data_IF_426467072425
#
_entry.id   IF_426467072425
#
_cell.length_a   1.000
_cell.length_b   1.000
_cell.length_c   1.000
_cell.angle_alpha   90.00
_cell.angle_beta   90.00
_cell.angle_gamma   90.00
#
_symmetry.space_group_name_H-M   'P 1'
#
loop_
_entity.id
_entity.type
_entity.pdbx_description
1 polymer ?
#
# COMPACT_ATOMS: atom_id res chain seq x y z
N UNK A 1 -0.81 12.73 -24.68
CA UNK A 1 0.11 13.43 -23.18
C UNK A 1 -0.32 12.47 -22.09
N UNK A 2 0.85 12.31 -21.61
CA UNK A 2 0.93 11.28 -19.95
C UNK A 2 -0.21 12.05 -19.39
N UNK A 3 -1.40 11.32 -18.68
CA UNK A 3 -1.80 12.61 -17.59
C UNK A 3 -0.81 12.80 -16.37
N UNK A 4 -0.77 14.18 -16.50
CA UNK A 4 0.25 14.46 -15.04
C UNK A 4 -0.51 14.98 -13.74
N UNK A 5 -0.20 14.77 -12.66
CA UNK A 5 -1.25 14.82 -11.69
C UNK A 5 -2.40 14.28 -11.03
N UNK A 6 -2.87 13.20 -11.95
CA UNK A 6 -3.85 12.59 -11.41
C UNK A 6 -3.83 11.56 -10.54
N UNK A 7 -2.61 10.98 -10.25
CA UNK A 7 -2.14 10.24 -8.83
C UNK A 7 -1.96 10.46 -7.96
N UNK A 8 -1.55 9.65 -6.28
CA UNK A 8 -1.56 9.97 -5.51
C UNK A 8 -0.24 9.54 -4.95
N UNK A 9 0.67 9.75 -3.61
CA UNK A 9 1.80 9.64 -3.21
C UNK A 9 1.28 9.94 -1.77
N UNK A 10 1.65 8.92 -1.06
CA UNK A 10 0.92 8.43 0.42
C UNK A 10 1.85 7.85 1.45
N UNK A 11 2.30 8.54 2.35
CA UNK A 11 3.26 8.10 3.23
C UNK A 11 3.21 8.82 4.71
N UNK A 12 3.35 7.32 5.95
CA UNK A 12 3.37 7.81 7.36
C UNK A 12 4.68 8.05 7.41
N UNK A 13 5.29 9.04 8.62
CA UNK A 13 6.47 9.55 8.71
C UNK A 13 6.57 9.53 10.67
N UNK A 14 7.62 9.03 11.37
CA UNK A 14 7.77 9.06 12.55
C UNK A 14 9.14 9.11 12.38
N UNK A 15 9.65 8.61 12.14
CA UNK A 15 11.19 8.75 12.21
C UNK A 15 11.79 8.78 10.78
N UNK A 16 11.18 7.70 9.85
CA UNK A 16 11.56 7.87 8.35
C UNK A 16 10.46 7.24 7.41
N UNK A 17 10.26 7.63 6.23
CA UNK A 17 8.60 7.08 5.59
C UNK A 17 8.54 5.64 5.60
N UNK A 18 6.94 5.50 5.78
CA UNK A 18 6.95 4.15 5.97
C UNK A 18 5.55 4.05 4.29
N UNK A 19 5.62 3.30 3.33
CA UNK A 19 4.39 3.69 2.55
C UNK A 19 2.93 3.73 2.80
N UNK A 20 2.23 4.52 2.73
CA UNK A 20 0.66 4.26 3.06
C UNK A 20 0.33 4.45 1.73
N UNK A 21 -1.39 3.91 1.75
CA UNK A 21 -2.15 4.21 0.53
C UNK A 21 -3.34 5.44 0.93
N UNK A 22 -3.90 6.32 0.17
CA UNK A 22 -5.03 7.19 0.92
C UNK A 22 -5.84 6.38 0.48
N UNK A 23 -7.39 6.36 1.39
CA UNK A 23 -8.55 6.14 1.14
C UNK A 23 -8.95 6.99 0.01
N UNK A 24 -9.37 5.96 -0.68
CA UNK A 24 -10.84 7.02 -1.98
C UNK A 24 -11.76 7.74 -0.83
N UNK A 25 -12.04 8.58 -1.29
CA UNK A 25 -12.31 9.61 -1.15
C UNK A 25 -11.75 10.93 0.35
N UNK A 26 -10.62 10.50 0.55
CA UNK A 26 -9.76 10.69 1.67
C UNK A 26 -9.63 12.09 1.01
N UNK A 27 -9.46 13.42 1.53
CA UNK A 27 -8.63 14.35 0.85
C UNK A 27 -7.65 14.38 1.34
N UNK A 28 -6.89 15.43 0.16
CA UNK A 28 -5.27 15.82 -0.28
C UNK A 28 -4.45 16.87 0.53
N UNK A 29 -3.88 16.43 1.30
CA UNK A 29 -2.56 16.68 2.26
C UNK A 29 -1.46 16.83 2.03
N UNK A 30 -0.22 17.88 2.24
CA UNK A 30 0.91 17.83 2.09
C UNK A 30 1.92 17.40 3.57
N UNK A 31 0.95 17.05 4.42
CA UNK A 31 0.84 16.60 5.99
C UNK A 31 0.48 17.11 6.63
N UNK A 32 -0.32 16.22 7.63
CA UNK A 32 -0.61 16.69 9.28
C UNK A 32 -0.05 15.74 10.04
N UNK A 33 0.53 16.70 11.03
CA UNK A 33 1.13 16.11 11.73
C UNK A 33 1.00 16.58 13.62
N UNK A 34 0.91 15.62 14.00
CA UNK A 34 0.38 15.15 15.35
C UNK A 34 0.78 14.19 16.23
N UNK A 35 1.10 14.25 17.63
CA UNK A 35 1.02 12.63 17.87
C UNK A 35 0.13 11.70 18.02
N UNK A 36 0.79 10.38 17.76
CA UNK A 36 0.08 9.28 17.52
C UNK A 36 -0.45 8.73 18.76
N UNK A 37 -1.86 8.43 18.64
CA UNK A 37 -2.85 7.91 19.79
C UNK A 37 -3.25 6.44 19.25
N UNK A 38 -3.39 5.13 19.78
CA UNK A 38 -4.05 3.97 19.35
C UNK A 38 -5.37 3.82 19.72
N UNK A 39 -6.23 3.82 18.85
CA UNK A 39 -7.85 3.74 19.17
C UNK A 39 -8.46 2.54 18.12
N UNK A 40 -7.82 1.34 19.04
CA UNK A 40 -8.05 -0.27 18.76
C UNK A 40 -8.61 -0.13 17.17
N UNK A 41 -9.77 -0.44 17.57
CA UNK A 41 -10.75 -1.17 16.24
C UNK A 41 -11.50 0.16 15.65
N UNK A 42 -11.53 1.36 16.54
CA UNK A 42 -12.19 2.18 16.10
C UNK A 42 -13.53 2.21 16.33
N UNK A 43 -13.70 1.69 17.64
CA UNK A 43 -15.58 1.75 18.33
C UNK A 43 -15.60 3.16 18.94
N UNK A 44 -16.73 3.66 18.36
CA UNK A 44 -16.89 5.06 19.22
C UNK A 44 -16.58 4.44 20.75
N UNK A 45 -15.87 6.19 21.07
CA UNK A 45 -14.95 6.26 22.93
C UNK A 45 -13.95 5.72 22.61
N UNK A 46 -13.33 4.61 21.40
CA UNK A 46 -11.87 3.87 22.49
C UNK A 46 -10.89 4.62 21.55
N UNK A 47 -10.78 5.64 20.72
CA UNK A 47 -9.98 6.90 20.89
C UNK A 47 -9.63 7.43 21.99
N UNK A 48 -8.64 7.76 22.66
CA UNK A 48 -8.41 8.37 23.91
C UNK A 48 -8.29 10.11 23.83
N UNK A 49 -8.82 10.39 24.60
CA UNK A 49 -8.92 12.20 24.42
C UNK A 49 -8.02 13.06 24.43
N UNK A 50 -6.72 12.44 24.14
CA UNK A 50 -5.50 12.77 23.71
C UNK A 50 -5.49 13.32 22.19
N UNK A 51 -6.02 11.96 21.23
CA UNK A 51 -6.14 12.26 19.61
C UNK A 51 -6.99 13.48 18.91
N UNK A 52 -7.57 14.21 20.53
CA UNK A 52 -8.17 15.62 19.53
C UNK A 52 -6.81 16.65 18.85
N UNK A 53 -6.84 16.77 17.77
CA UNK A 53 -5.74 17.89 17.30
C UNK A 53 -4.47 16.88 16.61
N UNK A 54 -4.57 15.42 16.59
CA UNK A 54 -3.34 14.87 16.67
C UNK A 54 -4.26 13.53 15.74
N UNK A 55 -2.98 12.39 15.50
CA UNK A 55 -3.16 11.22 14.80
C UNK A 55 -3.68 9.97 15.47
N UNK A 56 -4.72 9.52 14.93
CA UNK A 56 -5.59 8.15 15.21
C UNK A 56 -4.33 6.84 14.37
N UNK A 57 -3.82 6.13 15.09
CA UNK A 57 -4.08 4.78 14.81
C UNK A 57 -5.21 3.76 15.11
N UNK A 58 -5.71 3.28 14.03
CA UNK A 58 -6.69 2.46 13.96
C UNK A 58 -6.36 0.55 13.18
N UNK A 59 -6.66 -0.23 13.48
CA UNK A 59 -6.65 -1.22 13.30
C UNK A 59 -8.16 -1.75 12.54
N UNK A 60 -7.72 -2.52 11.07
CA UNK A 60 -8.59 -2.84 10.33
C UNK A 60 -9.68 -3.91 10.86
N UNK A 61 -10.56 -4.23 10.95
CA UNK A 61 -11.56 -4.57 11.81
C UNK A 61 -13.32 -4.97 10.97
N UNK A 62 -14.01 -4.69 12.23
CA UNK A 62 -15.45 -5.44 11.89
C UNK A 62 -16.37 -4.75 11.32
N UNK A 63 -16.14 -2.89 11.92
CA UNK A 63 -16.25 -1.63 11.69
C UNK A 63 -15.84 -1.02 10.07
N UNK A 64 -17.05 -0.64 9.31
CA UNK A 64 -15.73 0.06 8.05
C UNK A 64 -15.59 1.01 8.04
N UNK A 65 -14.50 1.38 7.25
CA UNK A 65 -13.59 2.56 7.01
C UNK A 65 -14.08 3.96 7.62
N UNK A 66 -15.19 3.99 6.77
CA UNK A 66 -15.95 5.01 7.30
C UNK A 66 -16.58 5.64 8.75
N UNK A 67 -16.72 4.28 9.37
CA UNK A 67 -17.13 4.93 10.93
C UNK A 67 -16.03 4.76 11.92
N UNK A 68 -14.78 3.88 11.67
CA UNK A 68 -13.50 4.00 11.78
C UNK A 68 -13.09 5.33 11.78
N UNK A 69 -13.27 6.24 10.58
CA UNK A 69 -12.86 7.45 10.31
C UNK A 69 -13.80 8.36 11.37
N UNK A 70 -14.74 8.39 10.82
CA UNK A 70 -16.34 9.26 11.46
C UNK A 70 -16.13 9.07 13.46
N UNK A 71 -15.77 7.91 13.66
CA UNK A 71 -15.76 8.10 15.49
C UNK A 71 -14.18 8.50 15.69
N UNK A 72 -12.89 8.64 14.97
CA UNK A 72 -12.16 9.04 15.48
C UNK A 72 -12.08 10.95 15.08
N UNK A 73 -12.93 11.12 13.84
CA UNK A 73 -13.08 12.15 13.72
C UNK A 73 -14.01 13.08 15.23
N UNK A 74 -15.18 12.52 15.31
CA UNK A 74 -16.06 12.85 16.52
C UNK A 74 -15.13 12.59 18.06
N UNK A 75 -13.79 12.16 18.33
CA UNK A 75 -12.99 12.56 19.14
C UNK A 75 -12.00 13.45 18.96
N UNK A 76 -12.15 14.30 17.29
CA UNK A 76 -11.42 15.66 17.66
C UNK A 76 -9.89 14.87 16.84
N UNK A 77 -9.94 13.92 15.75
CA UNK A 77 -8.75 13.30 15.55
C UNK A 77 -8.36 14.62 14.55
N UNK A 78 -7.24 15.04 13.68
CA UNK A 78 -6.70 15.95 12.48
C UNK A 78 -6.32 14.55 11.44
N UNK A 79 -5.77 13.49 11.60
CA UNK A 79 -5.88 12.77 10.68
C UNK A 79 -6.22 10.87 11.12
N UNK A 80 -5.87 10.45 10.19
CA UNK A 80 -6.41 9.07 10.62
C UNK A 80 -5.35 7.71 9.90
N UNK A 81 -4.92 6.77 10.53
CA UNK A 81 -3.83 5.75 9.44
C UNK A 81 -4.65 4.20 10.48
N UNK A 82 -4.97 3.31 8.87
CA UNK A 82 -5.83 2.62 9.43
C UNK A 82 -4.83 1.40 9.10
N UNK A 83 -4.57 0.46 9.84
CA UNK A 83 -3.63 -0.21 9.97
C UNK A 83 -4.37 -1.87 9.51
N UNK A 84 -3.58 -3.04 8.71
CA UNK A 84 -4.05 -4.29 8.40
C UNK A 84 -4.23 -4.92 9.55
N UNK A 85 -4.87 -6.22 9.30
CA UNK A 85 -4.94 -6.66 10.52
C UNK A 85 -4.77 -8.17 9.70
N UNK A 86 -4.65 -8.48 8.33
CA UNK A 86 -4.01 -9.60 7.78
C UNK A 86 -3.02 -9.37 6.87
N UNK A 87 -1.72 -10.28 6.63
CA UNK A 87 -0.53 -10.20 6.28
C UNK A 87 -0.85 -9.25 4.59
N UNK A 88 -0.10 -7.92 4.68
CA UNK A 88 0.48 -6.94 3.44
C UNK A 88 -0.52 -5.77 3.71
N UNK A 89 -0.42 -4.81 2.45
CA UNK A 89 -0.72 -3.82 1.97
C UNK A 89 -2.84 -4.15 1.63
N UNK A 90 -3.34 -2.99 1.57
CA UNK A 90 -4.76 -3.16 1.25
C UNK A 90 -5.26 -1.56 1.03
N UNK A 91 -5.62 -1.48 -0.09
CA UNK A 91 -6.61 -0.32 -0.60
C UNK A 91 -8.09 -0.07 0.30
N UNK A 92 -8.58 0.93 0.77
CA UNK A 92 -9.71 0.82 0.84
C UNK A 92 -10.69 2.21 0.74
N UNK A 93 -11.96 2.05 1.05
CA UNK A 93 -12.76 3.62 0.23
C UNK A 93 -13.69 4.26 1.83
N UNK A 94 -13.90 5.35 1.81
CA UNK A 94 -14.68 5.88 2.70
C UNK A 94 -16.59 5.85 2.18
N UNK A 95 -16.43 5.64 1.24
CA UNK A 95 -17.79 4.78 0.61
C UNK A 95 -18.54 6.19 -0.22
N UNK A 96 -18.25 7.45 0.41
CA UNK A 96 -18.77 8.69 0.43
C UNK A 96 -17.99 10.01 0.03
N UNK A 97 -17.72 10.88 -1.07
CA UNK A 97 -17.33 11.99 -0.95
C UNK A 97 -17.47 13.29 0.61
N UNK A 98 -18.19 12.76 1.20
CA UNK A 98 -18.88 13.32 2.43
C UNK A 98 -18.61 12.42 3.68
N UNK A 99 -18.41 13.02 4.76
CA UNK A 99 -18.96 11.88 5.93
C UNK A 99 -20.29 11.87 6.32
N UNK A 100 -20.87 10.68 7.10
CA UNK A 100 -22.86 10.66 7.22
C UNK A 100 -22.88 11.61 8.53
N UNK A 101 -21.88 12.60 8.99
CA UNK A 101 -22.05 13.63 10.40
C UNK A 101 -22.19 14.99 9.50
N UNK A 102 -21.70 15.04 8.19
CA UNK A 102 -21.72 16.08 7.17
C UNK A 102 -20.06 16.55 7.27
N UNK A 103 -19.74 17.71 6.88
CA UNK A 103 -18.73 18.31 6.62
C UNK A 103 -17.36 17.59 5.64
N UNK A 104 -16.15 17.72 6.03
CA UNK A 104 -15.08 17.27 5.03
C UNK A 104 -14.14 16.48 5.86
N UNK A 105 -14.01 14.97 5.13
CA UNK A 105 -13.21 13.83 5.94
C UNK A 105 -11.64 14.75 6.29
N UNK A 106 -11.11 13.95 7.42
CA UNK A 106 -10.27 14.09 7.90
C UNK A 106 -8.80 13.16 7.02
N UNK A 107 -7.93 13.34 6.47
CA UNK A 107 -6.88 13.34 5.73
C UNK A 107 -6.43 11.25 6.23
N UNK A 108 -6.95 10.36 5.51
CA UNK A 108 -6.90 9.29 5.85
C UNK A 108 -5.99 8.41 4.99
N UNK A 109 -5.46 7.73 5.67
CA UNK A 109 -4.60 6.39 4.79
C UNK A 109 -4.52 5.34 5.59
N UNK A 110 -4.34 4.27 4.60
CA UNK A 110 -4.31 2.54 5.32
C UNK A 110 -2.62 2.25 4.66
N UNK A 111 -2.27 1.15 5.83
CA UNK A 111 -0.76 0.84 5.81
C UNK A 111 -0.87 -0.53 5.78
N UNK A 112 0.29 -1.47 5.81
CA UNK A 112 0.41 -3.12 5.99
C UNK A 112 0.39 -3.11 7.17
N UNK A 113 -0.13 -4.29 7.87
CA UNK A 113 0.28 -4.79 9.16
C UNK A 113 1.48 -4.96 9.60
N UNK A 114 2.85 -5.05 8.62
CA UNK A 114 4.01 -4.68 10.02
C UNK A 114 4.42 -3.39 9.77
N UNK A 115 3.76 -2.63 9.16
CA UNK A 115 4.08 -0.56 9.40
C UNK A 115 3.07 -0.51 10.71
N UNK A 116 1.76 -1.03 10.49
CA UNK A 116 0.97 -0.66 11.20
C UNK A 116 1.75 -1.33 13.30
N UNK A 117 2.24 -2.59 12.78
CA UNK A 117 3.14 -3.25 14.23
C UNK A 117 4.47 -2.12 14.38
N UNK A 118 4.85 -1.94 13.70
CA UNK A 118 6.18 -0.39 14.16
C UNK A 118 5.68 0.40 14.43
N UNK A 119 4.24 1.10 14.03
CA UNK A 119 3.84 2.68 14.51
C UNK A 119 3.02 2.15 15.94
N UNK A 120 2.89 0.72 16.56
CA UNK A 120 2.09 0.62 18.10
C UNK A 120 3.47 0.76 18.48
N UNK A 121 4.64 0.69 18.06
CA UNK A 121 5.99 0.80 18.98
C UNK A 121 6.20 2.04 19.17
N UNK A 122 5.66 2.88 18.64
CA UNK A 122 6.03 4.84 18.44
C UNK A 122 4.69 5.58 18.46
N UNK A 123 3.93 5.24 19.42
CA UNK A 123 2.57 5.51 20.09
C UNK A 123 3.43 7.07 20.98
N UNK A 124 2.22 8.19 20.83
CA UNK A 124 2.91 9.66 21.53
C UNK A 124 4.29 10.01 20.46
N UNK A 125 4.93 9.43 19.77
CA UNK A 125 5.81 10.04 18.78
C UNK A 125 4.94 11.17 17.71
N UNK A 126 5.44 12.27 17.43
CA UNK A 126 5.02 12.65 16.23
C UNK A 126 5.26 12.07 15.03
N UNK A 127 4.25 11.73 14.66
CA UNK A 127 3.68 11.46 13.51
C UNK A 127 2.99 12.28 12.55
N UNK A 128 3.49 12.50 11.21
CA UNK A 128 3.16 12.67 9.96
C UNK A 128 2.73 12.16 9.10
N UNK A 129 1.32 12.26 8.93
CA UNK A 129 0.19 11.74 7.55
C UNK A 129 0.31 12.52 6.52
N UNK A 130 1.06 12.23 5.17
CA UNK A 130 0.66 13.06 3.77
C UNK A 130 -0.07 12.20 3.02
N UNK A 131 -0.51 12.60 1.84
CA UNK A 131 -1.89 12.31 0.76
C UNK A 131 -1.25 13.00 0.23
N UNK A 132 -1.18 13.52 -1.05
CA UNK A 132 -0.45 14.38 -1.82
C UNK A 132 -1.03 13.77 -3.41
N UNK A 133 -1.12 14.96 -4.16
CA UNK A 133 -1.29 14.56 -5.44
C UNK A 133 0.10 14.18 -6.06
N UNK A 134 0.66 13.15 -7.05
CA UNK A 134 1.28 12.76 -7.98
C UNK A 134 1.21 12.51 -8.98
N UNK A 135 2.36 12.20 -9.53
CA UNK A 135 2.18 12.14 -11.01
C UNK A 135 2.63 10.18 -11.14
N UNK A 136 3.02 9.70 -9.72
CA UNK A 136 2.73 8.49 -9.28
C UNK A 136 1.70 8.33 -8.94
N UNK A 137 1.11 6.79 -9.26
CA UNK A 137 0.11 6.56 -8.58
C UNK A 137 0.23 4.97 -8.00
N UNK A 138 -0.59 4.73 -7.35
CA UNK A 138 -0.34 2.95 -7.16
C UNK A 138 -1.55 2.57 -7.27
N UNK A 139 -1.11 1.15 -8.32
CA UNK A 139 -1.99 0.11 -9.04
C UNK A 139 -1.82 -1.53 -8.69
N UNK A 140 -2.62 -2.29 -8.35
CA UNK A 140 -2.28 -3.27 -7.88
C UNK A 140 -3.16 -4.07 -9.72
N UNK A 141 -2.58 -5.38 -9.85
CA UNK A 141 -3.43 -6.45 -10.44
C UNK A 141 -2.22 -7.12 -11.32
N UNK A 142 -2.63 -8.29 -12.43
CA UNK A 142 -2.16 -9.33 -13.25
C UNK A 142 -1.47 -8.07 -14.95
N UNK A 143 -2.19 -6.90 -14.54
CA UNK A 143 -1.77 -5.77 -15.89
C UNK A 143 -0.49 -5.26 -15.23
N UNK A 144 -0.21 -4.80 -13.77
CA UNK A 144 0.72 -4.71 -13.33
C UNK A 144 2.44 -5.72 -12.99
N UNK A 145 1.89 -7.02 -13.06
CA UNK A 145 2.68 -8.22 -12.99
C UNK A 145 3.01 -8.34 -14.51
N UNK A 146 2.48 -7.82 -15.75
CA UNK A 146 2.71 -8.64 -17.27
C UNK A 146 3.72 -7.57 -17.26
N UNK A 147 4.26 -6.17 -17.72
CA UNK A 147 5.49 -4.98 -18.06
C UNK A 147 6.38 -5.73 -17.15
N UNK A 148 6.65 -6.05 -15.61
CA UNK A 148 7.37 -6.68 -15.01
C UNK A 148 7.87 -8.16 -15.77
N UNK A 149 7.15 -8.87 -15.90
CA UNK A 149 7.83 -10.16 -16.76
C UNK A 149 8.39 -9.95 -18.31
N UNK A 150 7.57 -9.01 -18.89
CA UNK A 150 8.42 -8.73 -20.45
C UNK A 150 9.71 -7.71 -20.11
N UNK A 151 9.62 -6.87 -19.15
CA UNK A 151 11.17 -6.35 -18.67
C UNK A 151 12.12 -7.43 -18.16
N UNK A 152 11.81 -8.66 -17.82
CA UNK A 152 12.77 -10.18 -17.59
C UNK A 152 12.82 -10.30 -19.21
N UNK A 153 11.95 -10.44 -19.67
CA UNK A 153 12.41 -10.91 -21.08
C UNK A 153 12.74 -9.89 -21.72
N UNK A 154 12.64 -9.07 -21.79
CA UNK A 154 13.88 -8.16 -22.58
C UNK A 154 15.11 -7.98 -22.14
N UNK A 155 15.69 -8.44 -21.03
CA UNK A 155 16.39 -8.48 -20.29
C UNK A 155 17.61 -10.08 -20.96
N UNK A 156 16.71 -10.63 -20.67
CA UNK A 156 17.26 -12.09 -21.57
C UNK A 156 17.86 -11.75 -22.80
N UNK A 157 16.97 -11.53 -23.68
CA UNK A 157 17.06 -10.99 -24.51
C UNK A 157 18.65 -9.95 -24.90
N UNK A 158 18.40 -9.17 -24.11
CA UNK A 158 19.71 -8.29 -24.27
C UNK A 158 20.77 -8.56 -24.25
N UNK A 159 21.04 -9.87 -23.09
CA UNK A 159 22.04 -10.84 -22.76
C UNK A 159 22.59 -11.57 -24.05
N UNK A 160 21.76 -12.48 -24.89
CA UNK A 160 21.70 -12.51 -26.03
C UNK A 160 20.46 -12.68 -26.75
N UNK A 161 21.22 -11.84 -27.90
CA UNK A 161 19.82 -11.29 -29.10
C UNK A 161 19.75 -12.71 -30.18
N UNK A 162 20.90 -13.69 -29.79
CA UNK A 162 20.26 -14.15 -30.81
C UNK A 162 19.67 -15.73 -30.25
N UNK A 163 18.88 -15.83 -29.31
CA UNK A 163 17.95 -16.61 -28.63
C UNK A 163 16.67 -16.03 -29.79
N UNK A 164 16.09 -17.50 -29.96
CA UNK A 164 14.93 -17.56 -30.18
C UNK A 164 13.39 -17.44 -29.20
N UNK A 165 12.28 -16.72 -29.60
CA UNK A 165 11.68 -16.69 -28.77
C UNK A 165 10.48 -18.02 -27.67
N UNK A 166 11.07 -19.10 -28.57
CA UNK A 166 10.80 -20.24 -27.64
C UNK A 166 11.93 -20.69 -26.56
N UNK A 167 13.35 -20.21 -26.70
CA UNK A 167 13.95 -20.53 -26.05
C UNK A 167 14.07 -19.13 -24.73
N UNK A 168 13.80 -17.99 -24.91
CA UNK A 168 13.16 -17.09 -24.15
C UNK A 168 12.77 -17.80 -23.15
N UNK A 169 11.34 -17.79 -23.47
CA UNK A 169 10.31 -18.62 -22.66
C UNK A 169 10.79 -19.30 -22.03
N UNK A 170 11.19 -20.79 -22.94
CA UNK A 170 11.81 -21.68 -21.63
C UNK A 170 13.09 -21.22 -20.19
N UNK A 171 13.66 -20.03 -20.83
CA UNK A 171 14.51 -19.59 -19.54
C UNK A 171 13.47 -19.27 -18.64
N UNK A 172 12.91 -18.37 -18.94
CA UNK A 172 11.94 -17.67 -17.90
C UNK A 172 11.50 -18.62 -17.24
N UNK A 173 10.59 -19.43 -18.03
CA UNK A 173 9.54 -20.55 -16.80
C UNK A 173 10.35 -21.64 -16.03
N UNK A 174 12.00 -21.98 -16.41
CA UNK A 174 12.35 -22.51 -15.67
C UNK A 174 13.71 -22.33 -14.68
N UNK A 175 13.33 -20.48 -14.17
CA UNK A 175 14.45 -20.18 -13.91
C UNK A 175 13.45 -19.30 -12.59
N UNK A 176 12.03 -19.55 -12.57
CA UNK A 176 11.25 -18.93 -11.20
C UNK A 176 11.41 -19.39 -10.22
N UNK A 177 11.25 -18.91 -9.26
CA UNK A 177 11.53 -19.02 -7.83
C UNK A 177 10.20 -19.59 -7.65
N UNK A 178 10.14 -21.23 -7.43
CA UNK A 178 9.01 -21.70 -6.91
C UNK A 178 8.16 -20.98 -5.97
N UNK A 179 7.06 -21.14 -6.11
CA UNK A 179 5.80 -20.46 -4.82
C UNK A 179 4.55 -21.61 -5.07
N UNK A 180 3.89 -21.82 -3.86
CA UNK A 180 2.85 -22.56 -3.69
C UNK A 180 3.13 -24.10 -3.61
N UNK A 181 2.28 -24.62 -4.72
CA UNK A 181 2.94 -26.26 -5.11
C UNK A 181 3.98 -26.83 -6.03
N UNK A 182 4.73 -27.65 -5.11
CA UNK A 182 5.93 -27.84 -5.80
C UNK A 182 5.80 -27.97 -7.44
N UNK A 183 6.67 -27.31 -8.36
CA UNK A 183 6.12 -27.30 -9.49
C UNK A 183 5.06 -26.83 -10.15
N UNK A 184 4.50 -26.95 -11.04
CA UNK A 184 3.69 -25.96 -11.83
C UNK A 184 2.46 -25.66 -11.17
N UNK A 185 1.88 -24.62 -10.35
CA UNK A 185 0.32 -24.58 -10.11
C UNK A 185 -0.63 -23.60 -10.70
N UNK A 186 -1.75 -23.72 -10.45
CA UNK A 186 -2.73 -22.77 -11.18
C UNK A 186 -2.85 -21.19 -10.70
N UNK A 187 -2.24 -21.26 -9.62
CA UNK A 187 -2.28 -19.76 -8.99
C UNK A 187 -0.58 -19.01 -9.03
N UNK A 188 0.17 -19.78 -9.02
CA UNK A 188 1.54 -19.19 -9.29
C UNK A 188 2.35 -19.70 -10.60
N UNK A 189 1.74 -20.25 -11.31
CA UNK A 189 2.34 -21.24 -12.64
C UNK A 189 3.32 -21.63 -12.34
N UNK A 190 5.12 -21.27 -13.28
CA UNK A 190 5.90 -21.61 -12.91
C UNK A 190 6.70 -21.09 -11.47
N UNK A 191 6.02 -20.14 -10.70
CA UNK A 191 6.55 -19.03 -9.92
C UNK A 191 6.90 -17.97 -10.19
N UNK A 192 7.82 -17.12 -8.76
CA UNK A 192 7.87 -15.57 -9.43
C UNK A 192 9.12 -15.39 -10.21
N UNK A 193 9.14 -14.53 -10.99
CA UNK A 193 9.85 -14.62 -11.92
C UNK A 193 11.54 -14.04 -11.42
N UNK A 194 12.97 -14.73 -11.94
CA UNK A 194 13.71 -14.28 -11.12
C UNK A 194 14.82 -13.68 -12.16
N UNK A 195 14.46 -12.51 -12.17
CA UNK A 195 15.76 -11.66 -13.31
C UNK A 195 17.09 -12.50 -13.53
N UNK A 196 17.45 -12.32 -12.20
CA UNK A 196 19.37 -12.90 -12.17
C UNK A 196 19.21 -14.45 -12.72
N UNK A 197 18.43 -15.46 -12.31
CA UNK A 197 18.86 -16.69 -12.80
C UNK A 197 18.82 -16.87 -14.41
N UNK A 198 17.54 -16.13 -14.67
CA UNK A 198 17.27 -15.96 -16.01
C UNK A 198 17.79 -15.57 -16.87
N UNK A 199 18.71 -14.34 -16.68
CA UNK A 199 19.84 -13.52 -17.13
C UNK A 199 21.24 -14.78 -17.45
N UNK A 200 21.40 -15.09 -16.35
CA UNK A 200 22.59 -15.64 -16.27
C UNK A 200 22.46 -17.01 -17.53
N UNK A 201 21.43 -17.87 -17.43
CA UNK A 201 21.17 -18.46 -18.12
C UNK A 201 21.31 -18.02 -19.63
N UNK A 202 20.98 -17.20 -20.16
CA UNK A 202 21.01 -16.12 -21.16
C UNK A 202 22.70 -16.21 -21.54
N UNK A 203 23.72 -16.44 -20.38
CA UNK A 203 25.34 -16.97 -21.00
C UNK A 203 25.61 -15.49 -20.15
N UNK A 204 25.65 -14.49 -18.96
CA UNK A 204 25.93 -13.67 -17.95
C UNK A 204 26.49 -14.03 -16.90
#
# INVERSE_FOLDING_TARGET
SVPVGQGAESFVRTDSDRTAFGLTYSPKTDGVSGLMFDCGIGNPGQCPAGVAGNIALIQRGTLSFADKVQNAMNQGAAAAIIYNNAAGDFLGTLGAATPAAGGTWIPSVTVSDTVGATLLTQLSMTTTVTNKTSNWDYYDGTSMATPHVAGVVALIWSANPSLSNVTVESYLKTTCTDLGAAGYDTTYGNGIVNASAAVAKAGR
#
